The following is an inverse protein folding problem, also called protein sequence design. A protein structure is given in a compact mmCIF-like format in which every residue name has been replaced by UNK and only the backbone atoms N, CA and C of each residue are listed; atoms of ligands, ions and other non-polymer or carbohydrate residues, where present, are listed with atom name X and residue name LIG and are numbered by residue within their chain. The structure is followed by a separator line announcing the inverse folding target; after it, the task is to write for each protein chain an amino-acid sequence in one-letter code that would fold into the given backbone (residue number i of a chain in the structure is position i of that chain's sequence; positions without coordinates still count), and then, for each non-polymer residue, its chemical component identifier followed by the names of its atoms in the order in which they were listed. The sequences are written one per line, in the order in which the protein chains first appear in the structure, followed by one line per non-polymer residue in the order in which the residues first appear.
data_IF_237671412659
#
_entry.id   IF_237671412659
#
_cell.length_a   1.000
_cell.length_b   1.000
_cell.length_c   1.000
_cell.angle_alpha   90.00
_cell.angle_beta   90.00
_cell.angle_gamma   90.00
#
_symmetry.space_group_name_H-M   'P 1'
#
loop_
_entity.id
_entity.type
_entity.pdbx_description
1 polymer ?
#
# COMPACT_ATOMS: atom_id res chain seq x y z
N UNK A 1 16.44 -9.14 -3.48
CA UNK A 1 15.22 -9.46 -2.72
C UNK A 1 14.05 -8.40 -2.92
N UNK A 2 12.80 -8.57 -2.77
CA UNK A 2 11.57 -7.77 -3.12
C UNK A 2 11.57 -7.10 -1.87
N UNK A 3 11.71 -5.77 -2.15
CA UNK A 3 10.92 -4.64 -1.36
C UNK A 3 9.61 -4.30 -1.22
N UNK A 4 9.25 -4.39 0.25
CA UNK A 4 8.10 -4.70 0.40
C UNK A 4 7.60 -3.07 1.19
N UNK A 5 6.85 -1.77 1.13
CA UNK A 5 6.92 -0.71 1.16
C UNK A 5 5.34 -0.77 2.53
N UNK A 6 5.54 -0.40 3.20
CA UNK A 6 4.24 -0.42 4.15
C UNK A 6 4.02 1.27 5.31
N UNK A 7 2.89 1.45 5.69
CA UNK A 7 3.12 2.59 6.62
C UNK A 7 2.15 2.31 7.46
N UNK A 8 2.62 2.85 8.49
CA UNK A 8 2.19 2.61 10.14
C UNK A 8 1.91 4.14 11.10
N UNK A 9 1.04 3.60 11.92
CA UNK A 9 0.12 4.87 12.62
C UNK A 9 -1.24 5.34 12.34
N UNK A 10 -1.54 6.29 13.23
CA UNK A 10 -2.80 6.60 13.38
C UNK A 10 -3.23 7.20 11.88
N UNK A 11 -4.48 7.17 11.68
CA UNK A 11 -5.59 7.68 9.96
C UNK A 11 -4.71 9.00 10.38
N UNK A 12 -3.96 8.92 9.12
CA UNK A 12 -3.70 10.72 8.89
C UNK A 12 -2.49 11.21 9.34
N UNK A 13 -1.30 10.38 9.83
CA UNK A 13 -0.28 10.52 10.78
C UNK A 13 0.52 8.93 10.50
N UNK A 14 0.09 8.38 9.23
CA UNK A 14 1.19 6.90 9.54
C UNK A 14 2.52 7.94 8.40
N UNK A 15 3.61 6.75 9.11
CA UNK A 15 4.58 6.77 8.33
C UNK A 15 5.24 6.13 7.26
N UNK A 16 5.69 6.54 6.67
CA UNK A 16 6.85 5.35 5.29
C UNK A 16 7.81 4.60 6.30
N UNK A 17 7.67 3.24 6.21
CA UNK A 17 8.49 2.03 6.38
C UNK A 17 8.58 1.24 5.15
N UNK A 18 9.59 0.35 5.55
CA UNK A 18 10.07 -0.90 4.43
C UNK A 18 10.20 -2.05 5.14
N UNK A 19 9.38 -3.10 5.20
CA UNK A 19 9.56 -4.17 5.76
C UNK A 19 10.80 -5.16 5.94
N UNK A 20 11.17 -4.76 6.93
CA UNK A 20 12.51 -6.06 7.08
C UNK A 20 12.57 -7.37 6.65
N UNK A 21 11.29 -8.17 7.33
CA UNK A 21 11.50 -9.46 7.86
C UNK A 21 9.30 -9.28 7.88
N UNK A 22 8.74 -10.19 8.09
CA UNK A 22 7.51 -10.81 8.15
C UNK A 22 7.02 -9.74 9.72
N UNK A 23 7.85 -9.37 10.68
CA UNK A 23 7.14 -9.28 11.78
C UNK A 23 8.06 -7.77 12.10
N UNK A 24 8.85 -6.88 11.59
CA UNK A 24 9.63 -6.36 12.06
C UNK A 24 9.99 -5.27 10.30
N UNK A 25 9.61 -3.82 10.76
CA UNK A 25 10.03 -2.91 9.62
C UNK A 25 10.81 -1.37 10.09
N UNK A 26 11.49 -0.55 9.35
CA UNK A 26 12.49 -0.11 9.71
C UNK A 26 11.52 1.76 8.47
N UNK A 27 11.35 2.52 9.55
CA UNK A 27 11.01 3.82 9.05
C UNK A 27 12.46 4.57 8.05
N UNK A 28 11.51 4.89 7.30
CA UNK A 28 12.13 5.69 6.27
C UNK A 28 11.60 7.30 5.38
N UNK A 29 11.34 7.97 6.50
CA UNK A 29 10.60 9.44 6.66
C UNK A 29 11.84 10.22 6.66
N UNK A 30 12.87 9.64 6.84
CA UNK A 30 14.29 10.81 6.47
C UNK A 30 15.01 10.45 5.21
N UNK A 31 14.40 9.58 4.72
CA UNK A 31 14.79 9.84 3.21
C UNK A 31 13.27 10.50 2.27
N UNK A 32 12.17 10.36 2.39
CA UNK A 32 11.13 10.29 1.65
C UNK A 32 10.18 11.26 2.95
N UNK A 33 9.23 11.68 2.17
CA UNK A 33 8.02 12.43 3.24
C UNK A 33 6.56 11.17 3.54
N UNK A 34 6.62 10.78 2.41
CA UNK A 34 5.95 9.29 2.23
C UNK A 34 5.20 8.54 1.06
N UNK A 35 4.90 7.53 1.00
CA UNK A 35 4.91 6.70 -0.28
C UNK A 35 3.66 7.19 -0.76
N UNK A 36 3.50 9.38 -1.37
CA UNK A 36 2.82 9.51 -1.80
C UNK A 36 3.19 9.71 -3.43
N UNK A 37 1.80 9.96 -4.39
CA UNK A 37 2.30 10.30 -5.82
C UNK A 37 3.22 11.04 -5.77
N UNK A 38 3.40 12.14 -5.24
CA UNK A 38 4.70 13.03 -5.74
C UNK A 38 6.29 12.65 -4.84
N UNK A 39 6.14 11.82 -4.18
CA UNK A 39 7.16 11.09 -3.94
C UNK A 39 7.80 9.78 -4.87
N UNK A 40 6.46 9.41 -5.17
CA UNK A 40 6.68 7.83 -6.11
C UNK A 40 7.39 8.30 -7.32
N UNK A 41 6.39 9.33 -7.93
CA UNK A 41 7.01 10.24 -9.40
C UNK A 41 8.75 10.39 -9.51
N UNK A 42 8.79 11.09 -7.84
CA UNK A 42 10.40 11.66 -7.74
C UNK A 42 11.66 10.71 -7.72
N UNK A 43 10.48 9.06 -7.72
CA UNK A 43 11.87 8.02 -7.76
C UNK A 43 11.95 7.31 -6.47
N UNK A 44 11.18 7.40 -5.41
CA UNK A 44 11.16 7.02 -4.13
C UNK A 44 11.70 5.97 -3.91
N UNK A 45 10.99 5.06 -4.87
CA UNK A 45 11.17 3.52 -5.07
C UNK A 45 12.81 2.96 -4.87
N UNK A 46 13.35 4.00 -5.90
CA UNK A 46 14.85 4.04 -6.14
C UNK A 46 15.76 4.28 -5.00
N UNK A 47 15.18 5.83 -4.88
CA UNK A 47 16.06 6.45 -3.45
C UNK A 47 16.14 5.52 -2.65
N UNK A 48 15.18 4.84 -2.12
CA UNK A 48 15.13 3.72 -0.59
C UNK A 48 15.46 2.31 -0.61
N UNK A 49 15.51 2.36 -2.13
CA UNK A 49 16.30 1.24 -2.76
C UNK A 49 17.57 0.92 -2.52
N UNK A 50 17.99 2.11 -2.91
CA UNK A 50 19.64 1.99 -3.29
C UNK A 50 20.04 3.10 -1.43
N UNK A 51 19.27 3.19 -0.71
CA UNK A 51 19.73 3.48 0.47
C UNK A 51 19.90 2.31 1.92
N UNK A 52 21.53 2.53 2.20
CA UNK A 52 21.56 1.94 3.05
C UNK A 52 21.24 2.40 4.20
N UNK A 53 19.90 1.32 4.80
CA UNK A 53 18.88 1.03 5.96
C UNK A 53 19.75 -0.43 6.55
N UNK A 54 20.50 -0.52 6.94
CA UNK A 54 21.45 -1.70 7.98
C UNK A 54 21.51 -0.64 8.90
N UNK A 55 21.79 0.89 8.99
CA UNK A 55 22.23 1.24 10.29
C UNK A 55 20.83 1.59 11.38
N UNK A 56 19.68 0.92 10.66
CA UNK A 56 18.71 1.54 10.90
C UNK A 56 18.02 0.84 12.16
N UNK A 57 17.04 0.92 13.51
CA UNK A 57 16.74 0.27 13.98
C UNK A 57 15.47 -0.12 13.58
N UNK A 58 15.34 -1.73 13.40
CA UNK A 58 13.82 -2.48 12.99
C UNK A 58 13.08 -2.02 14.55
N UNK A 59 11.57 -2.09 14.26
CA UNK A 59 10.57 -1.85 15.05
C UNK A 59 9.62 -2.96 14.78
N UNK A 60 9.34 -3.76 15.93
CA UNK A 60 8.11 -4.49 16.10
C UNK A 60 7.18 -4.11 15.19
N UNK A 61 6.11 -4.58 14.07
CA UNK A 61 4.84 -4.18 13.84
C UNK A 61 3.78 -4.45 14.92
N UNK A 62 3.59 -5.45 15.55
CA UNK A 62 2.50 -5.83 16.23
C UNK A 62 2.24 -4.94 17.10
N UNK A 63 0.61 -4.88 17.15
CA UNK A 63 -0.09 -3.95 17.90
C UNK A 63 0.00 -2.93 17.34
N UNK A 64 0.54 -1.92 15.94
CA UNK A 64 0.77 -1.11 15.10
C UNK A 64 -0.87 -0.81 14.30
N UNK A 65 -1.10 -0.06 13.86
CA UNK A 65 -1.99 0.05 13.04
C UNK A 65 -1.41 0.05 11.58
N UNK A 66 -1.90 -0.36 10.62
CA UNK A 66 -1.07 -0.32 9.41
C UNK A 66 -2.18 0.14 8.29
N UNK A 67 -1.41 1.49 7.83
CA UNK A 67 -2.46 1.75 6.89
C UNK A 67 -2.42 1.46 5.69
N UNK A 68 -3.03 2.04 4.65
CA UNK A 68 -2.96 1.86 3.08
C UNK A 68 -1.00 2.35 2.47
N UNK A 69 -0.58 1.12 1.68
CA UNK A 69 0.73 1.59 1.37
C UNK A 69 1.19 2.57 0.59
N UNK A 70 0.07 3.42 0.20
CA UNK A 70 0.26 4.19 -0.63
C UNK A 70 -0.71 5.26 0.20
N UNK A 71 -0.39 6.41 -0.15
CA UNK A 71 -0.70 7.64 0.63
C UNK A 71 -1.79 8.49 -0.40
N UNK A 72 -2.81 8.97 0.04
CA UNK A 72 -4.05 9.30 -1.28
C UNK A 72 -3.64 9.84 -2.00
N UNK A 73 -4.16 8.50 -3.05
CA UNK A 73 -3.76 8.12 -4.51
C UNK A 73 -4.75 9.23 -5.13
N UNK A 74 -4.78 9.57 -6.38
CA UNK A 74 -5.55 10.73 -6.65
C UNK A 74 -6.66 9.52 -7.61
N UNK A 75 -6.34 8.22 -7.81
CA UNK A 75 -7.32 7.39 -8.74
C UNK A 75 -7.02 5.79 -8.27
N UNK A 76 -8.28 5.48 -7.95
CA UNK A 76 -8.46 4.31 -8.00
C UNK A 76 -9.23 3.49 -8.80
N UNK A 77 -8.39 2.88 -9.90
CA UNK A 77 -8.91 2.07 -10.71
C UNK A 77 -9.23 0.86 -10.33
N UNK A 78 -10.10 -0.25 -10.26
CA UNK A 78 -10.75 -1.71 -10.21
C UNK A 78 -11.07 -2.16 -11.65
N UNK A 79 -10.86 -3.46 -11.39
CA UNK A 79 -11.14 -4.54 -12.48
C UNK A 79 -12.37 -5.76 -12.01
N UNK A 80 -13.27 -5.46 -12.46
CA UNK A 80 -14.12 -6.06 -12.55
C UNK A 80 -14.17 -7.42 -12.77
N UNK A 81 -14.71 -8.61 -12.10
CA UNK A 81 -14.98 -9.60 -12.28
C UNK A 81 -13.51 -10.76 -12.98
N UNK A 82 -12.43 -9.99 -12.47
CA UNK A 82 -11.35 -10.52 -13.11
C UNK A 82 -10.45 -11.71 -12.88
N UNK A 83 -11.37 -12.56 -11.94
CA UNK A 83 -11.25 -14.28 -11.36
C UNK A 83 -12.37 -14.78 -12.26
N UNK A 84 -12.35 -15.71 -12.39
CA UNK A 84 -13.41 -16.80 -13.38
C UNK A 84 -14.39 -17.59 -12.22
N UNK A 85 -13.76 -17.79 -11.07
CA UNK A 85 -14.60 -17.92 -9.63
C UNK A 85 -15.52 -16.78 -9.11
N UNK A 86 -15.18 -15.54 -9.32
CA UNK A 86 -15.86 -15.06 -9.15
C UNK A 86 -17.22 -14.44 -10.05
N UNK A 87 -16.58 -14.44 -11.21
CA UNK A 87 -17.40 -14.58 -12.09
C UNK A 87 -18.93 -15.50 -12.09
N UNK A 88 -18.68 -16.67 -11.78
CA UNK A 88 -19.29 -17.99 -11.52
C UNK A 88 -20.24 -17.84 -10.36
N UNK A 89 -19.65 -17.06 -9.32
CA UNK A 89 -20.50 -17.06 -7.85
C UNK A 89 -21.31 -16.17 -8.07
N UNK A 90 -21.21 -14.64 -9.19
CA UNK A 90 -21.95 -13.96 -9.58
C UNK A 90 -23.11 -14.20 -10.98
N UNK A 91 -23.00 -15.48 -11.13
CA UNK A 91 -24.05 -16.09 -12.09
C UNK A 91 -23.58 -15.56 -13.72
N UNK A 92 -22.55 -15.19 -13.90
CA UNK A 92 -21.46 -14.20 -14.58
C UNK A 92 -20.50 -14.92 -15.41
N UNK A 93 -20.72 -14.74 -16.49
CA UNK A 93 -19.57 -15.85 -17.56
C UNK A 93 -18.48 -14.78 -17.83
N UNK A 94 -17.18 -14.83 -17.33
CA UNK A 94 -15.98 -14.12 -17.49
C UNK A 94 -16.59 -13.14 -19.02
N UNK A 95 -16.23 -11.80 -18.81
CA UNK A 95 -16.18 -10.66 -19.65
C UNK A 95 -15.16 -10.79 -20.91
N UNK A 96 -15.29 -10.44 -22.14
CA UNK A 96 -14.04 -10.70 -23.07
C UNK A 96 -13.11 -9.66 -23.16
N UNK A 97 -13.85 -8.57 -23.05
CA UNK A 97 -12.66 -7.36 -22.10
C UNK A 97 -13.13 -7.03 -20.60
N UNK A 98 -11.95 -6.47 -19.98
CA UNK A 98 -11.67 -6.05 -18.90
C UNK A 98 -13.21 -5.01 -18.32
N UNK A 99 -13.80 -5.16 -17.58
CA UNK A 99 -14.72 -4.27 -16.88
C UNK A 99 -13.85 -3.65 -16.10
N UNK A 100 -13.55 -2.07 -16.03
CA UNK A 100 -12.86 -0.95 -15.58
C UNK A 100 -14.27 0.05 -14.69
N UNK A 101 -13.79 0.10 -13.70
CA UNK A 101 -14.04 1.06 -12.62
C UNK A 101 -13.38 1.49 -11.52
N UNK A 102 -14.46 2.86 -11.70
CA UNK A 102 -12.85 3.37 -10.11
C UNK A 102 -14.17 3.85 -8.90
N UNK A 103 -13.68 3.72 -8.11
CA UNK A 103 -13.74 4.09 -6.65
C UNK A 103 -13.37 5.37 -6.13
N UNK A 104 -13.61 5.88 -5.37
CA UNK A 104 -13.60 7.38 -4.95
C UNK A 104 -12.28 7.02 -3.56
N UNK A 105 -11.26 7.76 -4.09
CA UNK A 105 -9.61 7.19 -3.39
C UNK A 105 -9.75 7.66 -2.05
N UNK A 106 -10.93 8.55 -1.37
CA UNK A 106 -11.14 8.14 0.21
C UNK A 106 -11.67 7.19 0.66
N UNK A 107 -12.26 5.92 -0.28
CA UNK A 107 -12.45 4.84 0.80
C UNK A 107 -11.66 3.85 1.33
N UNK A 108 -10.47 4.34 0.84
CA UNK A 108 -9.07 3.95 1.24
C UNK A 108 -8.71 3.77 2.26
N UNK A 109 -8.69 2.68 2.98
CA UNK A 109 -8.64 2.20 4.90
C UNK A 109 -7.15 1.37 4.30
N UNK A 110 -7.22 0.96 5.70
CA UNK A 110 -5.98 0.02 6.04
C UNK A 110 -6.53 -1.32 6.10
N UNK A 111 -5.63 -2.67 6.01
CA UNK A 111 -6.32 -3.92 5.82
C UNK A 111 -6.88 -4.16 6.99
N UNK A 112 -6.64 -3.78 7.84
CA UNK A 112 -7.57 -3.78 9.39
C UNK A 112 -8.27 -3.04 10.19
N UNK A 113 -8.80 -2.07 9.41
CA UNK A 113 -9.33 -0.85 9.57
C UNK A 113 -10.95 -1.58 9.77
N UNK A 114 -11.85 -1.11 10.53
CA UNK A 114 -13.56 -1.35 10.31
C UNK A 114 -13.93 -0.32 8.94
N UNK A 115 -14.68 -1.37 8.02
CA UNK A 115 -15.57 -0.72 7.42
C UNK A 115 -16.92 0.11 8.29
N UNK A 116 -16.63 1.69 7.61
CA UNK A 116 -18.02 2.46 8.37
C UNK A 116 -19.09 2.71 7.44
#
# INVERSE_FOLDING_TARGET
MVMKIARFGHIGSERPAVMVNQTQAVYVDHLIKDWNRDELMAGALDKVKSADLSSLAPFDISGLRIGSPVARPTKLICIGLNYARHAAESGMTPPPEPVVFMKAPDCLIGPNDEIA
#
